data_IF_371363080053
#
_entry.id   IF_371363080053
#
_cell.length_a   1.000
_cell.length_b   1.000
_cell.length_c   1.000
_cell.angle_alpha   90.00
_cell.angle_beta   90.00
_cell.angle_gamma   90.00
#
_symmetry.space_group_name_H-M   'P 1'
#
loop_
_entity.id
_entity.type
_entity.pdbx_description
1 polymer ?
#
# COMPACT_ATOMS: atom_id res chain seq x y z
N UNK A 1 21.49 7.33 -12.42
CA UNK A 1 21.52 8.25 -10.71
C UNK A 1 20.75 9.38 -10.33
N UNK A 2 20.15 10.64 -11.36
CA UNK A 2 19.00 11.43 -10.71
C UNK A 2 17.64 10.17 -11.15
N UNK A 3 17.10 9.80 -12.09
CA UNK A 3 15.97 8.63 -12.04
C UNK A 3 16.03 7.48 -10.39
N UNK A 4 17.00 7.15 -10.17
CA UNK A 4 17.07 5.78 -9.22
C UNK A 4 16.88 6.75 -8.06
N UNK A 5 17.45 8.20 -7.72
CA UNK A 5 17.31 8.77 -6.60
C UNK A 5 15.61 9.09 -6.69
N UNK A 6 15.59 9.39 -7.54
CA UNK A 6 13.38 9.95 -7.85
C UNK A 6 12.98 8.42 -7.71
N UNK A 7 13.06 7.00 -8.15
CA UNK A 7 12.49 6.48 -7.89
C UNK A 7 12.49 6.07 -6.00
N UNK A 8 13.59 6.05 -5.79
CA UNK A 8 13.78 5.45 -4.55
C UNK A 8 13.33 6.51 -3.24
N UNK A 9 12.82 8.05 -3.88
CA UNK A 9 12.32 8.70 -2.65
C UNK A 9 10.48 8.51 -3.54
N UNK A 10 10.37 8.21 -4.19
CA UNK A 10 8.84 7.98 -4.57
C UNK A 10 8.81 6.44 -3.98
N UNK A 11 8.88 5.45 -3.53
CA UNK A 11 9.40 4.15 -3.28
C UNK A 11 8.78 5.02 -1.31
N UNK A 12 9.89 5.52 -0.88
CA UNK A 12 9.82 5.79 0.57
C UNK A 12 9.04 6.73 0.67
N UNK A 13 8.74 7.35 0.38
CA UNK A 13 7.08 8.20 0.47
C UNK A 13 5.88 7.56 0.59
N UNK A 14 6.13 6.76 -0.33
CA UNK A 14 4.81 5.62 -0.83
C UNK A 14 4.76 4.77 0.76
N UNK A 15 5.53 4.12 1.09
CA UNK A 15 5.63 2.82 1.92
C UNK A 15 5.51 3.87 3.40
N UNK A 16 6.10 4.82 2.98
CA UNK A 16 5.88 5.43 4.70
C UNK A 16 4.35 6.21 5.18
N UNK A 17 4.09 6.30 3.72
CA UNK A 17 2.95 6.92 4.01
C UNK A 17 1.43 6.71 4.05
N UNK A 18 1.53 5.57 2.75
CA UNK A 18 0.36 4.33 2.69
C UNK A 18 -0.92 5.53 2.06
N UNK A 19 -0.20 6.70 1.69
CA UNK A 19 -1.28 7.36 0.61
C UNK A 19 -1.47 7.18 -0.58
N UNK A 20 -0.87 6.62 -1.49
CA UNK A 20 -0.96 6.12 -3.23
C UNK A 20 -1.52 4.91 -2.93
N UNK A 21 -3.04 4.79 -3.06
CA UNK A 21 -3.81 3.58 -3.25
C UNK A 21 -4.55 3.35 -4.66
N UNK A 22 -4.46 2.15 -4.98
CA UNK A 22 -5.48 1.59 -6.08
C UNK A 22 -6.31 0.72 -5.30
N UNK A 23 -7.24 0.61 -6.41
CA UNK A 23 -8.69 -0.58 -6.58
C UNK A 23 -8.05 -1.82 -7.13
N UNK A 24 -8.00 -3.17 -7.07
CA UNK A 24 -7.90 -4.12 -7.98
C UNK A 24 -9.28 -5.30 -7.61
N UNK A 25 -9.55 -5.66 -8.64
CA UNK A 25 -10.02 -6.84 -8.78
C UNK A 25 -9.69 -8.24 -8.83
N UNK A 26 -9.98 -8.81 -7.91
CA UNK A 26 -9.66 -10.21 -8.23
C UNK A 26 -11.02 -11.53 -8.19
N UNK A 27 -10.57 -12.28 -8.67
CA UNK A 27 -11.44 -13.40 -8.79
C UNK A 27 -10.86 -14.47 -8.38
N UNK A 28 -11.65 -15.13 -7.17
CA UNK A 28 -11.90 -16.33 -6.43
C UNK A 28 -12.37 -17.41 -7.20
N UNK A 29 -11.81 -18.57 -7.05
CA UNK A 29 -11.51 -19.79 -7.59
C UNK A 29 -11.94 -20.34 -6.40
N UNK A 30 -13.24 -21.48 -7.21
CA UNK A 30 -13.81 -22.47 -5.84
C UNK A 30 -12.54 -23.29 -5.57
N UNK A 31 -12.51 -23.77 -4.18
CA UNK A 31 -11.67 -24.46 -3.68
C UNK A 31 -10.19 -23.91 -3.51
N UNK A 32 -9.94 -22.72 -3.84
CA UNK A 32 -8.47 -22.06 -3.59
C UNK A 32 -8.58 -20.87 -3.21
N UNK A 33 -7.17 -20.59 -2.21
CA UNK A 33 -7.29 -19.92 -0.73
C UNK A 33 -6.26 -18.93 -1.07
N UNK A 34 -5.44 -18.86 -2.13
CA UNK A 34 -4.03 -18.16 -2.06
C UNK A 34 -3.99 -17.38 -3.68
N UNK A 35 -3.55 -16.40 -3.73
CA UNK A 35 -3.97 -15.56 -4.81
C UNK A 35 -2.32 -14.65 -5.17
N UNK A 36 -1.99 -14.97 -5.50
CA UNK A 36 -0.74 -14.08 -6.11
C UNK A 36 -1.45 -12.58 -6.70
N UNK A 37 -0.81 -11.54 -6.52
CA UNK A 37 -1.42 -9.99 -7.04
C UNK A 37 0.25 -9.77 -7.73
N UNK A 38 0.00 -9.37 -8.92
CA UNK A 38 1.46 -8.95 -9.60
C UNK A 38 -0.09 -7.41 -10.32
N UNK A 39 0.80 -6.32 -10.15
CA UNK A 39 0.49 -5.05 -10.48
C UNK A 39 1.73 -4.84 -11.82
N UNK A 40 1.34 -4.19 -12.97
CA UNK A 40 2.20 -3.44 -13.99
C UNK A 40 2.71 -2.27 -13.13
N UNK A 41 4.17 -2.18 -12.94
CA UNK A 41 4.99 -1.65 -12.64
C UNK A 41 4.89 -0.32 -11.03
N UNK A 42 4.12 -1.51 -10.17
CA UNK A 42 4.01 -1.24 -9.15
C UNK A 42 3.97 -2.21 -7.96
N UNK A 43 4.38 -2.08 -7.08
CA UNK A 43 4.69 -3.09 -6.03
C UNK A 43 3.83 -2.58 -4.98
N UNK A 44 2.81 -3.62 -4.36
CA UNK A 44 2.02 -3.60 -2.96
C UNK A 44 2.11 -3.92 -2.15
N UNK A 45 2.08 -3.17 -0.86
CA UNK A 45 2.99 -3.71 0.40
C UNK A 45 1.66 -3.79 1.68
N UNK A 46 0.15 -3.09 1.73
CA UNK A 46 -0.29 -3.23 2.32
C UNK A 46 -2.02 -3.47 1.71
N UNK A 47 -2.41 -4.20 2.02
CA UNK A 47 -4.56 -4.50 2.26
C UNK A 47 -5.22 -3.73 2.82
N UNK A 48 -5.25 -2.76 2.21
CA UNK A 48 -6.36 -1.13 3.02
C UNK A 48 -7.55 -1.96 3.65
N UNK A 49 -8.44 -2.91 2.37
CA UNK A 49 -9.73 -3.72 2.84
C UNK A 49 -9.49 -4.50 1.66
N UNK A 50 -10.99 -5.74 1.95
CA UNK A 50 -11.62 -6.15 0.83
C UNK A 50 -13.01 -6.45 1.12
N UNK A 51 -13.55 -6.24 -0.63
CA UNK A 51 -14.52 -6.77 -0.28
C UNK A 51 -14.99 -8.12 -0.88
N UNK A 52 -16.45 -8.89 -0.75
CA UNK A 52 -17.15 -9.78 -1.69
C UNK A 52 -18.32 -9.39 -2.18
N UNK A 53 -18.66 -9.11 -3.10
CA UNK A 53 -20.15 -8.46 -3.96
C UNK A 53 -20.31 -7.41 -2.89
N UNK A 54 -19.65 -6.41 -2.17
CA UNK A 54 -19.81 -5.00 -1.83
C UNK A 54 -19.68 -5.16 -0.25
N UNK A 55 -19.58 -6.45 0.40
CA UNK A 55 -19.38 -6.80 1.56
C UNK A 55 -18.47 -6.66 2.29
N UNK A 56 -17.80 -6.03 3.12
CA UNK A 56 -16.46 -5.92 3.74
C UNK A 56 -16.12 -7.46 4.38
N UNK A 57 -14.65 -7.81 4.17
CA UNK A 57 -14.30 -8.98 4.49
C UNK A 57 -13.35 -8.51 5.90
N UNK A 58 -12.99 -9.33 6.73
CA UNK A 58 -11.97 -9.28 7.73
C UNK A 58 -10.95 -9.15 7.77
N UNK A 59 -9.93 -8.64 8.17
CA UNK A 59 -8.49 -9.13 7.98
C UNK A 59 -8.17 -9.96 9.56
N UNK A 60 -7.55 -11.26 8.53
CA UNK A 60 -7.69 -12.02 9.72
C UNK A 60 -5.81 -12.70 9.74
N UNK A 61 -5.33 -13.29 10.61
CA UNK A 61 -4.05 -14.22 10.73
C UNK A 61 -4.21 -15.30 10.74
N UNK A 62 -3.77 -15.46 9.63
CA UNK A 62 -3.79 -16.95 8.53
C UNK A 62 -2.48 -17.22 7.97
N UNK A 63 -1.51 -17.55 9.37
CA UNK A 63 -0.34 -17.69 8.96
C UNK A 63 0.17 -19.51 10.08
N UNK A 64 -0.95 -19.65 10.58
CA UNK A 64 -0.61 -21.21 11.42
C UNK A 64 -1.26 -22.42 10.72
N UNK A 65 -0.53 -23.72 11.78
CA UNK A 65 -0.80 -24.87 11.13
C UNK A 65 -1.86 -25.16 10.75
N UNK A 66 -2.48 -25.67 9.54
CA UNK A 66 -2.40 -27.31 9.51
C UNK A 66 -4.73 -27.57 9.15
N UNK A 67 -5.39 -26.70 9.88
CA UNK A 67 -6.66 -27.01 9.86
C UNK A 67 -7.82 -26.03 9.48
N UNK A 68 -6.77 -24.72 8.99
CA UNK A 68 -8.07 -23.38 8.10
C UNK A 68 -8.21 -24.12 6.88
N UNK A 69 -7.49 -24.84 6.48
CA UNK A 69 -7.47 -24.82 5.01
C UNK A 69 -8.83 -26.12 4.02
N UNK A 70 -9.15 -26.77 5.28
CA UNK A 70 -10.45 -27.56 4.90
C UNK A 70 -11.98 -26.95 5.28
N UNK A 71 -11.94 -26.03 5.37
CA UNK A 71 -13.48 -25.55 5.78
C UNK A 71 -13.86 -24.89 4.06
N UNK A 72 -14.58 -24.91 3.59
CA UNK A 72 -15.31 -24.53 2.65
C UNK A 72 -16.44 -23.78 2.56
N UNK A 73 -16.60 -22.46 2.30
CA UNK A 73 -17.62 -21.58 2.85
C UNK A 73 -17.31 -20.52 1.61
N UNK A 74 -18.35 -19.27 1.99
CA UNK A 74 -18.33 -17.69 1.68
C UNK A 74 -17.03 -17.21 2.50
N UNK A 75 -15.99 -16.84 1.68
CA UNK A 75 -14.96 -16.25 2.25
C UNK A 75 -14.98 -15.12 3.17
N UNK A 76 -14.61 -14.83 4.70
CA UNK A 76 -14.95 -14.24 5.73
C UNK A 76 -13.86 -13.13 6.06
N UNK A 77 -12.74 -13.95 5.62
CA UNK A 77 -11.24 -13.11 6.32
C UNK A 77 -10.46 -13.01 5.17
N UNK A 78 -9.64 -12.41 5.32
CA UNK A 78 -8.36 -12.19 4.35
C UNK A 78 -6.76 -11.93 4.99
N UNK A 79 -5.86 -12.47 4.56
CA UNK A 79 -4.37 -11.58 4.95
C UNK A 79 -3.55 -11.70 4.03
N UNK A 80 -2.57 -11.08 3.43
CA UNK A 80 -1.46 -10.24 3.12
C UNK A 80 -0.13 -11.78 3.50
N UNK A 81 0.28 -12.51 2.68
CA UNK A 81 1.16 -12.96 2.88
C UNK A 81 2.69 -13.55 2.36
N UNK A 82 3.55 -12.72 3.38
CA UNK A 82 4.82 -12.51 2.68
C UNK A 82 4.74 -10.62 1.71
N UNK A 83 3.60 -10.53 1.67
CA UNK A 83 3.66 -9.00 0.91
C UNK A 83 3.77 -9.58 -0.23
N UNK A 84 3.29 -10.68 -1.50
CA UNK A 84 2.87 -11.11 -2.80
C UNK A 84 2.27 -11.68 -2.84
N UNK A 85 1.56 -12.57 -1.78
CA UNK A 85 -0.46 -13.51 -1.85
C UNK A 85 -0.93 -12.46 -1.00
N UNK A 86 -2.39 -13.01 -1.21
CA UNK A 86 -3.80 -12.91 -0.31
C UNK A 86 -4.18 -13.96 0.04
N UNK A 87 -3.91 -14.48 1.05
CA UNK A 87 -5.02 -15.77 1.52
C UNK A 87 -6.31 -15.14 1.74
N UNK A 88 -7.24 -16.01 1.56
CA UNK A 88 -9.16 -15.75 2.09
C UNK A 88 -9.11 -17.10 2.65
N UNK A 89 -10.36 -16.94 3.96
CA UNK A 89 -10.27 -17.83 4.19
C UNK A 89 -12.02 -17.84 5.40
N UNK A 90 -12.78 -18.79 4.89
CA UNK A 90 -12.58 -19.76 4.67
C UNK A 90 -12.19 -20.33 3.29
N UNK A 91 -12.40 -21.42 2.46
CA UNK A 91 -11.56 -21.60 0.66
C UNK A 91 -13.32 -21.22 0.23
N UNK A 92 -13.31 -20.84 -0.39
CA UNK A 92 -14.40 -20.00 -1.73
C UNK A 92 -15.22 -21.68 -2.10
N UNK A 93 -16.30 -21.85 -1.79
CA UNK A 93 -17.48 -22.84 -1.76
C UNK A 93 -17.85 -22.79 -3.71
N UNK A 94 -17.48 -21.65 -3.94
CA UNK A 94 -17.66 -20.92 -5.25
C UNK A 94 -16.81 -19.49 -5.93
N UNK A 95 -17.23 -19.89 -6.66
CA UNK A 95 -16.34 -18.19 -7.50
C UNK A 95 -16.87 -17.03 -6.94
N UNK A 96 -16.35 -16.01 -6.73
CA UNK A 96 -16.36 -14.79 -5.80
C UNK A 96 -15.78 -13.90 -6.66
N UNK A 97 -16.33 -12.52 -7.34
CA UNK A 97 -15.65 -10.97 -7.69
C UNK A 97 -15.33 -10.57 -6.01
N UNK A 98 -14.11 -10.27 -5.99
CA UNK A 98 -13.51 -9.10 -4.79
C UNK A 98 -13.02 -8.13 -5.22
N UNK A 99 -13.58 -7.18 -4.68
CA UNK A 99 -12.64 -5.59 -4.39
C UNK A 99 -11.62 -5.86 -3.34
N UNK A 100 -10.24 -5.22 -3.87
CA UNK A 100 -9.26 -5.30 -2.60
C UNK A 100 -8.79 -3.80 -2.94
N UNK A 101 -8.13 -2.89 -1.82
CA UNK A 101 -7.61 -1.52 -2.35
C UNK A 101 -6.23 -1.65 -1.66
N UNK A 102 -5.23 -1.77 -2.36
CA UNK A 102 -3.92 -2.04 -2.23
C UNK A 102 -3.39 -0.54 -2.08
N UNK A 103 -2.17 -0.83 -1.08
CA UNK A 103 -1.28 0.65 -0.99
C UNK A 103 -0.11 -0.13 -1.68
N UNK A 104 0.22 0.74 -2.82
CA UNK A 104 1.35 0.88 -3.30
C UNK A 104 2.02 1.84 -3.88
N UNK A 105 3.11 1.34 -4.50
CA UNK A 105 4.97 2.25 -4.58
C UNK A 105 5.30 1.83 -5.96
N UNK A 106 6.12 2.26 -6.85
CA UNK A 106 6.61 1.87 -8.02
C UNK A 106 7.66 1.20 -7.83
N UNK A 107 7.74 0.19 -9.26
CA UNK A 107 8.36 -0.58 -8.90
C UNK A 107 9.87 -0.10 -9.25
N UNK A 108 10.57 -0.88 -8.17
CA UNK A 108 11.98 -0.70 -8.45
C UNK A 108 13.31 -0.45 -10.01
N UNK A 109 13.67 0.92 -9.85
CA UNK A 109 14.02 0.79 -11.50
C UNK A 109 13.23 1.86 -12.72
N UNK A 110 11.43 1.59 -12.31
CA UNK A 110 10.77 2.50 -13.39
C UNK A 110 10.97 3.69 -12.85
N UNK A 111 11.39 4.39 -13.79
CA UNK A 111 11.82 6.26 -14.22
C UNK A 111 10.56 7.01 -14.00
N UNK A 112 9.53 6.29 -14.56
CA UNK A 112 8.43 7.12 -14.90
C UNK A 112 7.58 7.18 -13.66
N UNK A 113 6.76 8.23 -12.40
CA UNK A 113 5.69 8.46 -11.56
C UNK A 113 4.51 7.91 -12.53
N UNK A 114 3.70 7.34 -11.51
CA UNK A 114 2.60 7.58 -11.92
C UNK A 114 1.72 8.59 -11.70
N UNK A 115 1.17 9.22 -12.90
CA UNK A 115 0.58 10.73 -13.18
C UNK A 115 -0.64 10.94 -11.54
N UNK A 116 -1.01 10.38 -10.96
CA UNK A 116 -1.43 10.44 -9.60
C UNK A 116 -0.43 11.21 -8.73
N UNK A 117 0.37 9.87 -8.57
CA UNK A 117 1.67 9.82 -7.37
C UNK A 117 2.11 11.45 -8.00
N UNK A 118 2.72 11.90 -8.66
CA UNK A 118 3.18 12.83 -9.57
C UNK A 118 2.20 14.64 -9.34
N UNK A 119 1.17 14.07 -9.81
CA UNK A 119 0.16 15.29 -9.66
C UNK A 119 0.22 16.32 -7.75
N UNK A 120 -0.02 14.84 -7.70
CA UNK A 120 0.20 15.12 -5.68
C UNK A 120 1.24 15.21 -5.36
N UNK A 121 2.11 14.77 -5.45
CA UNK A 121 3.60 14.38 -4.20
C UNK A 121 4.82 14.64 -5.41
N UNK A 122 5.06 15.12 -6.65
CA UNK A 122 5.75 14.87 -7.18
C UNK A 122 6.96 16.18 -6.59
N UNK A 123 6.66 17.44 -6.03
CA UNK A 123 7.67 18.09 -5.27
C UNK A 123 8.52 17.40 -3.85
N UNK A 124 7.08 16.79 -2.90
CA UNK A 124 7.76 16.56 -1.67
C UNK A 124 9.00 15.24 -2.21
N UNK A 125 8.24 14.72 -2.97
CA UNK A 125 9.60 13.03 -3.87
C UNK A 125 10.39 14.07 -4.24
N UNK A 126 10.76 14.97 -5.12
CA UNK A 126 11.55 15.80 -5.49
C UNK A 126 12.77 15.81 -4.56
N UNK A 127 12.24 15.93 -3.31
CA UNK A 127 12.45 17.11 -2.09
C UNK A 127 13.66 15.63 -1.62
N UNK A 128 13.01 14.53 -1.17
CA UNK A 128 13.80 13.28 -0.87
C UNK A 128 14.61 12.75 -1.84
N UNK A 129 14.78 12.80 -3.29
CA UNK A 129 15.11 12.26 -4.42
C UNK A 129 16.71 13.49 -4.17
N UNK A 130 16.43 14.80 -4.34
CA UNK A 130 17.61 15.91 -3.77
C UNK A 130 18.35 16.13 -2.93
N UNK A 131 18.05 15.50 -2.12
CA UNK A 131 18.54 15.28 -0.63
C UNK A 131 19.47 14.26 -0.84
N UNK A 132 19.27 12.49 -1.32
CA UNK A 132 20.30 12.01 -1.24
C UNK A 132 21.28 12.26 -2.80
N UNK A 133 20.66 13.04 -3.86
CA UNK A 133 21.41 13.41 -5.18
C UNK A 133 22.61 14.55 -4.10
N UNK A 134 22.07 15.40 -3.00
CA UNK A 134 23.35 16.32 -2.88
C UNK A 134 24.27 15.76 -1.54
N UNK A 135 23.82 14.59 -1.37
CA UNK A 135 24.84 14.04 -0.02
C UNK A 135 26.02 12.71 -0.85
N UNK A 136 25.95 12.66 -2.64
CA UNK A 136 26.89 11.90 -3.16
C UNK A 136 28.33 12.51 -3.42
N UNK A 137 28.93 12.61 -2.96
CA UNK A 137 30.36 12.86 -2.89
C UNK A 137 30.79 12.82 -4.24
N UNK A 138 32.05 13.90 -4.67
CA UNK A 138 32.55 13.36 -6.47
C UNK A 138 31.62 13.73 -7.14
N UNK A 139 30.25 13.82 -7.18
CA UNK A 139 29.39 14.70 -8.76
C UNK A 139 29.33 16.21 -7.98
N UNK A 140 28.83 16.28 -9.84
CA UNK A 140 28.79 18.16 -9.95
C UNK A 140 27.82 18.70 -9.01
N UNK A 141 26.83 18.14 -8.64
CA UNK A 141 25.80 18.14 -7.57
C UNK A 141 25.69 18.40 -6.26
N UNK A 142 27.53 17.72 -5.62
CA UNK A 142 27.22 16.91 -4.24
C UNK A 142 27.40 18.52 -3.55
N UNK A 143 26.80 19.08 -2.32
CA UNK A 143 26.02 19.81 -1.92
C UNK A 143 25.59 19.48 -0.48
N UNK A 144 26.70 19.23 0.41
CA UNK A 144 26.52 18.54 2.12
C UNK A 144 25.65 19.46 2.83
N UNK A 145 25.74 20.99 2.40
CA UNK A 145 25.09 21.62 3.07
C UNK A 145 23.80 22.27 3.07
N UNK A 146 23.29 21.95 1.53
CA UNK A 146 21.80 21.63 1.09
C UNK A 146 21.02 20.08 1.37
N UNK A 147 21.86 19.37 1.59
CA UNK A 147 21.22 17.97 1.86
C UNK A 147 20.31 17.63 2.89
N UNK A 148 20.67 18.31 4.28
CA UNK A 148 20.01 18.20 5.64
C UNK A 148 18.22 19.27 5.35
N UNK A 149 18.61 19.85 4.46
CA UNK A 149 17.53 20.73 4.23
C UNK A 149 16.30 20.27 3.35
N UNK A 150 16.54 19.58 2.49
CA UNK A 150 15.95 18.60 1.67
C UNK A 150 15.35 17.39 2.53
N UNK A 151 16.12 17.24 2.88
CA UNK A 151 15.81 15.52 3.68
C UNK A 151 14.83 15.71 5.01
N UNK A 152 15.02 17.31 5.94
CA UNK A 152 14.37 17.97 6.64
C UNK A 152 12.26 18.03 6.03
N UNK A 153 12.48 18.94 4.99
CA UNK A 153 11.87 19.15 4.23
C UNK A 153 10.77 17.88 3.71
N UNK A 154 11.49 17.15 3.14
CA UNK A 154 10.88 15.87 2.93
C UNK A 154 10.32 14.84 3.53
N UNK A 155 10.60 14.44 5.17
CA UNK A 155 10.42 14.31 6.34
C UNK A 155 8.90 15.05 7.16
N UNK A 156 9.30 15.88 6.73
CA UNK A 156 7.86 17.04 6.64
C UNK A 156 6.96 16.97 6.26
N UNK A 157 6.79 16.58 4.88
CA UNK A 157 6.05 16.08 3.51
C UNK A 157 5.22 14.53 3.85
N UNK A 158 5.84 13.86 4.82
CA UNK A 158 5.74 12.75 5.17
C UNK A 158 4.48 13.04 6.24
N UNK A 159 5.35 13.59 7.12
CA UNK A 159 4.30 13.50 7.84
C UNK A 159 2.81 14.30 8.13
N UNK A 160 3.16 15.38 6.79
CA UNK A 160 2.16 15.82 6.86
C UNK A 160 0.70 14.70 5.79
N UNK A 161 1.42 13.98 4.70
CA UNK A 161 0.62 13.19 4.10
C UNK A 161 0.17 11.78 5.32
N UNK A 162 0.67 11.64 6.17
CA UNK A 162 0.26 10.70 7.11
C UNK A 162 -1.00 11.46 7.78
N UNK A 163 -1.03 12.70 8.44
CA UNK A 163 -1.88 13.26 8.74
C UNK A 163 -2.76 13.42 8.50
N UNK A 164 -2.58 13.54 6.50
CA UNK A 164 -4.26 13.98 5.54
C UNK A 164 -4.86 12.76 5.60
N UNK A 165 -4.04 11.70 5.33
CA UNK A 165 -4.36 10.27 5.11
C UNK A 165 -5.61 9.86 6.47
N UNK A 166 -5.43 9.99 7.66
CA UNK A 166 -5.95 9.59 9.10
C UNK A 166 -6.78 10.84 9.31
N UNK A 167 -6.82 12.09 8.82
CA UNK A 167 -8.01 13.32 8.28
C UNK A 167 -9.25 12.94 7.75
N UNK A 168 -8.83 12.84 6.28
CA UNK A 168 -9.40 11.70 5.47
C UNK A 168 -9.97 10.08 5.92
N UNK A 169 -9.67 9.84 6.95
CA UNK A 169 -10.29 8.73 7.17
C UNK A 169 -11.32 8.83 8.52
N UNK A 170 -11.26 10.09 8.85
CA UNK A 170 -12.34 10.43 10.67
C UNK A 170 -13.30 10.71 10.01
N UNK A 171 -13.24 11.88 8.41
CA UNK A 171 -14.66 12.28 8.18
C UNK A 171 -15.92 11.32 8.08
N UNK A 172 -15.57 9.93 7.80
CA UNK A 172 -16.48 8.57 7.95
C UNK A 172 -17.07 8.78 9.34
N UNK A 173 -18.81 8.96 9.71
CA UNK A 173 -19.13 8.56 10.25
C UNK A 173 -19.14 7.33 11.39
N UNK A 174 -18.52 7.25 12.62
CA UNK A 174 -18.31 6.18 13.36
C UNK A 174 -19.83 5.57 13.60
N UNK A 175 -20.26 4.61 12.94
CA UNK A 175 -21.74 3.76 13.10
C UNK A 175 -21.18 3.23 14.33
N UNK A 176 -21.47 3.76 15.40
CA UNK A 176 -21.35 2.89 16.62
C UNK A 176 -22.48 1.84 16.84
N UNK A 177 -22.41 0.63 16.44
CA UNK A 177 -23.22 -0.71 17.19
C UNK A 177 -23.05 -0.68 18.49
N UNK A 178 -24.10 0.01 19.26
CA UNK A 178 -24.34 -0.26 20.35
C UNK A 178 -24.73 -2.08 20.83
N UNK A 179 -23.84 -2.38 21.38
CA UNK A 179 -23.75 -3.42 22.22
C UNK A 179 -25.30 -3.85 23.26
N UNK A 180 -26.22 -4.50 23.31
CA UNK A 180 -27.16 -4.16 24.07
C UNK A 180 -26.67 -4.75 25.28
N UNK A 181 -26.85 -4.35 26.49
CA UNK A 181 -26.42 -4.80 27.38
C UNK A 181 -27.62 -6.13 27.98
N UNK A 182 -27.39 -7.25 28.55
CA UNK A 182 -28.08 -8.16 28.93
C UNK A 182 -27.98 -8.37 30.66
#
# INVERSE_FOLDING_TARGET
>A
MVHQALSDAAREFCQRTRTYTIEHPLTLSQNSYEYAIALPDLDWYEIKWAKIDGKPLDPGRLDGPVNWADRTDRPLQYASIDGESIRFWPRPDQQYTVQIKLAVSPQLGKTALPAGLYNRYGQEIARGAAADLLEMEGYPWYNPNMAPRHRTAFASAIQQAVADRDRNLTSASPSVRMRPIA
#
